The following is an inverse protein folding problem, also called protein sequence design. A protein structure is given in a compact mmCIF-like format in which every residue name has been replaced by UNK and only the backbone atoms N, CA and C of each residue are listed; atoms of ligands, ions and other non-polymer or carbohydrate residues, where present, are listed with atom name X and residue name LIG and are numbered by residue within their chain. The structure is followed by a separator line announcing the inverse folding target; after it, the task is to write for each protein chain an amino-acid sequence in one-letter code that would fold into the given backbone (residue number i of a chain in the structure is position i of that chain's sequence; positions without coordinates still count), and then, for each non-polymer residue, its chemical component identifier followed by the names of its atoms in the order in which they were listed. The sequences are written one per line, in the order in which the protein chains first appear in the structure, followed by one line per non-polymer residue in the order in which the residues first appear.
data_IF_865714357952
#
_entry.id   IF_865714357952
#
_cell.length_a   1.000
_cell.length_b   1.000
_cell.length_c   1.000
_cell.angle_alpha   90.00
_cell.angle_beta   90.00
_cell.angle_gamma   90.00
#
_symmetry.space_group_name_H-M   'P 1'
#
loop_
_entity.id
_entity.type
_entity.pdbx_description
1 polymer ?
#
# COMPACT_ATOMS: atom_id res chain seq x y z
N UNK A 1 -19.43 20.68 32.38
CA UNK A 1 -18.05 19.98 32.47
C UNK A 1 -17.08 21.16 31.07
N UNK A 2 -16.08 21.61 31.60
CA UNK A 2 -15.33 22.91 31.12
C UNK A 2 -14.21 21.85 30.17
N UNK A 3 -14.22 21.81 29.02
CA UNK A 3 -13.23 21.50 27.86
C UNK A 3 -12.11 21.35 28.24
N UNK A 4 -11.19 20.64 27.95
CA UNK A 4 -9.81 20.64 28.31
C UNK A 4 -9.31 21.81 27.64
N UNK A 5 -8.34 22.68 27.74
CA UNK A 5 -7.56 23.82 27.08
C UNK A 5 -7.06 23.01 25.85
N UNK A 6 -7.05 23.43 24.46
CA UNK A 6 -6.10 22.88 23.57
C UNK A 6 -4.53 22.92 23.89
N UNK A 7 -3.92 21.91 24.01
CA UNK A 7 -2.87 22.06 24.18
C UNK A 7 -2.01 21.80 23.11
N UNK A 8 -0.33 21.98 22.96
CA UNK A 8 0.20 21.73 22.19
C UNK A 8 -0.02 20.15 21.26
N UNK A 9 -0.29 20.15 20.64
CA UNK A 9 -0.29 18.67 19.25
C UNK A 9 0.82 18.39 19.69
N UNK A 10 0.77 17.11 20.09
CA UNK A 10 2.10 16.11 20.57
C UNK A 10 2.69 15.52 19.00
N UNK A 11 3.43 15.37 18.84
CA UNK A 11 4.66 15.21 17.93
C UNK A 11 4.43 13.96 17.08
N UNK A 12 3.46 12.87 18.00
CA UNK A 12 2.59 11.48 17.26
C UNK A 12 1.63 11.87 17.55
N UNK A 13 0.82 12.95 17.71
CA UNK A 13 -0.89 13.05 17.44
C UNK A 13 -1.37 12.34 16.57
N UNK A 14 -2.60 11.81 16.15
CA UNK A 14 -3.06 11.02 14.92
C UNK A 14 -3.44 12.37 13.82
N UNK A 15 -3.91 13.69 14.81
CA UNK A 15 -3.39 14.57 13.41
C UNK A 15 -2.01 15.08 12.84
N UNK A 16 -1.34 14.68 13.18
CA UNK A 16 -0.05 14.67 12.87
C UNK A 16 0.22 13.69 12.13
N UNK A 17 0.13 12.72 11.97
CA UNK A 17 0.03 11.62 11.33
C UNK A 17 -0.94 11.46 9.75
N UNK A 18 -2.13 11.74 10.41
CA UNK A 18 -2.82 11.85 9.08
C UNK A 18 -2.32 13.29 7.85
N UNK A 19 -1.99 14.45 8.72
CA UNK A 19 -1.46 15.51 8.07
C UNK A 19 -0.02 14.93 7.29
N UNK A 20 0.59 14.25 8.20
CA UNK A 20 1.87 13.41 7.18
C UNK A 20 1.85 12.68 6.32
N UNK A 21 0.53 11.86 6.02
CA UNK A 21 -0.10 11.03 5.47
C UNK A 21 -0.53 11.40 3.81
N UNK A 22 -1.21 13.09 3.67
CA UNK A 22 -1.64 13.40 3.37
C UNK A 22 -0.71 14.32 2.23
N UNK A 23 0.88 14.74 2.98
CA UNK A 23 1.83 15.12 2.39
C UNK A 23 2.35 14.05 1.14
N UNK A 24 2.60 12.84 2.07
CA UNK A 24 3.55 11.55 1.42
C UNK A 24 2.00 11.05 0.04
N UNK A 25 1.02 11.47 0.52
CA UNK A 25 -0.58 11.23 -1.10
C UNK A 25 -0.23 11.95 -2.04
N UNK A 26 0.17 13.28 -1.24
CA UNK A 26 0.78 14.29 -2.97
C UNK A 26 0.16 15.70 -2.26
N UNK A 27 0.30 16.73 -3.72
CA UNK A 27 0.02 18.35 -3.33
C UNK A 27 -1.60 18.25 -3.51
N UNK A 28 -2.19 17.06 -4.06
CA UNK A 28 -3.82 17.33 -4.35
C UNK A 28 -4.45 16.80 -3.21
N UNK A 29 -3.80 15.89 -1.88
CA UNK A 29 -4.57 15.62 -0.71
C UNK A 29 -4.50 16.59 0.10
N UNK A 30 -5.47 16.69 1.03
CA UNK A 30 -5.39 17.49 2.07
C UNK A 30 -5.67 16.63 3.20
N UNK A 31 -5.62 17.27 4.51
CA UNK A 31 -5.70 16.94 5.69
C UNK A 31 -6.57 18.12 6.92
N UNK A 32 -7.51 17.59 7.73
CA UNK A 32 -8.23 18.15 8.36
C UNK A 32 -8.33 17.68 10.14
N UNK A 33 -7.42 18.26 11.02
CA UNK A 33 -6.90 17.45 12.46
C UNK A 33 -8.79 17.59 13.20
N UNK A 34 -8.81 16.39 13.35
CA UNK A 34 -10.05 15.97 14.88
C UNK A 34 -9.98 17.00 15.85
N UNK A 35 -10.57 16.52 16.53
CA UNK A 35 -10.94 17.09 17.66
C UNK A 35 -10.02 16.64 18.81
N UNK A 36 -9.46 17.50 19.53
CA UNK A 36 -7.89 17.49 20.40
C UNK A 36 -6.67 15.98 19.72
N UNK A 37 -6.85 16.19 19.00
CA UNK A 37 -5.59 15.56 17.93
C UNK A 37 -5.80 14.48 18.22
N UNK A 38 -6.84 13.77 18.57
CA UNK A 38 -7.23 11.90 18.55
C UNK A 38 -7.43 11.30 17.28
N UNK A 39 -7.68 12.05 16.64
CA UNK A 39 -8.13 11.60 14.78
C UNK A 39 -7.65 12.82 13.88
N UNK A 40 -7.74 12.43 13.04
CA UNK A 40 -7.27 13.26 11.37
C UNK A 40 -8.05 12.56 10.53
N UNK A 41 -8.76 13.86 9.67
CA UNK A 41 -9.64 13.48 7.94
C UNK A 41 -8.44 13.55 7.19
N UNK A 42 -8.25 12.72 6.02
CA UNK A 42 -7.55 12.93 4.76
C UNK A 42 -8.58 12.77 3.82
N UNK A 43 -8.32 14.01 3.00
CA UNK A 43 -9.41 14.00 1.42
C UNK A 43 -8.68 14.09 0.73
N UNK A 44 -9.26 13.40 -0.25
CA UNK A 44 -9.12 12.91 -2.31
C UNK A 44 -8.96 14.03 -3.07
N UNK A 45 -8.75 14.00 -4.14
CA UNK A 45 -9.32 15.41 -4.68
C UNK A 45 -10.60 14.77 -5.33
N UNK A 46 -11.06 13.83 -5.51
CA UNK A 46 -12.44 13.38 -5.61
C UNK A 46 -13.26 13.39 -5.19
N UNK A 47 -12.90 14.07 -3.91
CA UNK A 47 -13.96 14.62 -2.63
C UNK A 47 -14.04 13.35 -1.56
N UNK A 48 -13.73 11.51 -1.78
CA UNK A 48 -13.56 11.10 -0.50
C UNK A 48 -12.80 11.30 0.27
N UNK A 49 -13.45 10.92 1.53
CA UNK A 49 -13.04 11.04 2.71
C UNK A 49 -12.46 9.95 3.72
N UNK A 50 -11.35 10.05 4.41
CA UNK A 50 -10.64 8.87 5.25
C UNK A 50 -10.42 9.23 6.50
N UNK A 51 -11.36 8.58 7.29
CA UNK A 51 -10.69 9.02 9.23
C UNK A 51 -9.67 8.50 9.56
N UNK A 52 -8.37 9.30 10.18
CA UNK A 52 -7.64 7.84 10.71
C UNK A 52 -8.17 8.63 12.28
N UNK A 53 -7.74 7.10 12.89
CA UNK A 53 -8.31 7.16 14.33
C UNK A 53 -7.41 6.24 15.19
N UNK A 54 -7.23 6.03 16.36
CA UNK A 54 -7.37 5.24 17.35
C UNK A 54 -8.55 4.52 18.09
N UNK A 55 -8.60 3.01 17.51
CA UNK A 55 -9.63 2.47 17.84
C UNK A 55 -9.29 1.33 18.42
N UNK A 56 -10.48 0.97 19.30
CA UNK A 56 -10.14 -0.44 20.35
C UNK A 56 -11.19 -1.35 19.47
N UNK A 57 -10.51 -2.35 18.87
CA UNK A 57 -10.92 -3.26 18.19
C UNK A 57 -10.62 -4.26 19.23
N UNK A 58 -11.88 -5.52 19.31
CA UNK A 58 -12.80 -5.87 20.06
C UNK A 58 -12.01 -7.11 20.81
N UNK A 59 -10.79 -8.07 19.88
CA UNK A 59 -10.03 -8.59 19.79
C UNK A 59 -8.60 -8.40 20.95
N UNK A 60 -7.62 -7.02 20.73
CA UNK A 60 -6.89 -6.81 21.40
C UNK A 60 -6.74 -6.05 22.78
N UNK A 61 -5.49 -6.58 23.38
CA UNK A 61 -5.30 -5.76 24.63
C UNK A 61 -4.89 -4.52 24.47
N UNK A 62 -4.76 -3.71 23.08
CA UNK A 62 -4.03 -2.59 22.87
C UNK A 62 -4.66 -1.66 21.64
N UNK A 63 -5.08 -0.26 22.11
CA UNK A 63 -5.17 0.69 21.32
C UNK A 63 -4.40 0.19 19.66
N UNK A 64 -5.36 0.03 18.72
CA UNK A 64 -4.52 0.17 17.07
C UNK A 64 -5.12 1.33 16.52
N UNK A 65 -3.81 1.97 15.65
CA UNK A 65 -4.45 2.47 14.57
C UNK A 65 -5.07 2.23 13.42
N UNK A 66 -6.49 2.54 13.13
CA UNK A 66 -7.35 2.61 12.27
C UNK A 66 -7.49 3.19 10.97
N UNK A 67 -7.63 3.30 9.88
CA UNK A 67 -8.51 4.16 8.70
C UNK A 67 -9.79 3.28 8.08
N UNK A 68 -10.44 4.63 7.88
CA UNK A 68 -12.02 4.28 7.55
C UNK A 68 -12.31 5.11 6.61
N UNK A 69 -12.98 4.40 5.33
CA UNK A 69 -13.98 5.08 4.74
C UNK A 69 -15.02 4.56 5.05
N UNK A 70 -16.11 5.14 4.94
CA UNK A 70 -17.60 4.42 4.58
C UNK A 70 -17.26 3.89 5.98
N UNK A 71 -18.08 2.50 5.62
CA UNK A 71 -18.66 1.38 6.88
C UNK A 71 -17.11 0.16 6.62
N UNK A 72 -16.19 0.23 5.97
CA UNK A 72 -14.60 -0.07 5.54
C UNK A 72 -13.77 0.54 6.81
N UNK A 73 -13.03 -0.68 7.79
CA UNK A 73 -12.29 -0.77 8.53
C UNK A 73 -10.84 -1.09 8.14
N UNK A 74 -9.68 -0.38 8.18
CA UNK A 74 -8.55 -1.17 7.94
C UNK A 74 -7.70 -0.81 9.08
N UNK A 75 -7.49 -2.03 10.06
CA UNK A 75 -6.95 -1.84 11.51
C UNK A 75 -5.24 -1.50 10.74
N UNK A 76 -4.32 -1.30 11.43
CA UNK A 76 -2.99 -1.24 11.00
C UNK A 76 -2.41 -1.48 12.56
N UNK A 77 -1.35 -3.00 11.82
CA UNK A 77 -1.50 -3.76 12.90
C UNK A 77 0.67 -3.27 13.16
N UNK A 78 0.84 -2.08 13.76
CA UNK A 78 2.13 -1.33 13.72
C UNK A 78 1.97 -0.12 13.89
N UNK A 79 1.39 -0.02 14.79
CA UNK A 79 1.41 1.66 15.51
C UNK A 79 2.05 1.88 17.15
N UNK A 80 3.24 1.75 16.88
CA UNK A 80 4.20 1.77 18.11
C UNK A 80 4.87 3.38 18.19
N UNK A 81 4.63 4.17 18.89
CA UNK A 81 5.59 5.47 18.87
C UNK A 81 7.06 4.92 18.59
N UNK A 82 7.38 3.69 18.90
CA UNK A 82 8.88 3.56 18.28
C UNK A 82 9.17 3.66 16.92
N UNK A 83 7.94 2.92 15.69
CA UNK A 83 8.31 3.36 14.55
C UNK A 83 8.42 4.43 13.84
N UNK A 84 7.86 5.96 14.99
CA UNK A 84 8.19 7.05 14.04
C UNK A 84 7.20 7.71 13.24
N UNK A 85 6.91 9.08 12.94
CA UNK A 85 5.74 9.87 12.95
C UNK A 85 5.96 9.45 11.27
N UNK A 86 6.93 9.44 10.34
CA UNK A 86 7.00 9.28 8.95
C UNK A 86 6.14 7.90 9.04
N UNK A 87 7.44 6.57 9.43
CA UNK A 87 6.62 5.65 9.08
C UNK A 87 4.98 5.14 8.99
N UNK A 88 4.48 5.98 10.54
CA UNK A 88 3.25 5.77 11.28
C UNK A 88 2.53 6.31 9.54
N UNK A 89 3.19 7.57 9.37
CA UNK A 89 2.08 8.16 7.96
C UNK A 89 2.00 8.02 6.62
N UNK A 90 3.33 6.92 6.74
CA UNK A 90 3.57 6.04 5.31
C UNK A 90 2.65 4.73 5.33
N UNK A 91 2.86 4.21 6.11
CA UNK A 91 1.41 2.87 6.53
C UNK A 91 0.40 3.62 6.13
N UNK A 92 -0.17 4.87 7.03
CA UNK A 92 -1.74 5.50 6.33
C UNK A 92 -1.52 5.48 5.07
N UNK A 93 -1.08 6.31 4.33
CA UNK A 93 -0.70 6.54 3.42
C UNK A 93 -1.22 5.38 2.21
N UNK A 94 -0.48 4.89 2.88
CA UNK A 94 -0.23 3.27 2.02
C UNK A 94 -1.88 2.88 1.87
N UNK A 95 -2.62 2.49 3.00
CA UNK A 95 -3.64 1.89 3.61
C UNK A 95 -4.95 3.18 2.59
N UNK A 96 -4.48 4.35 2.56
CA UNK A 96 -5.40 5.27 1.97
C UNK A 96 -5.39 5.13 0.54
N UNK A 97 -4.32 5.20 0.25
CA UNK A 97 -4.13 4.60 -1.23
C UNK A 97 -4.81 3.38 -1.70
N UNK A 98 -5.07 2.25 -1.16
CA UNK A 98 -5.58 1.14 -1.31
C UNK A 98 -7.11 1.57 -1.27
N UNK A 99 -7.84 1.15 -0.02
CA UNK A 99 -8.97 1.74 0.03
C UNK A 99 -9.64 2.42 -1.54
N UNK A 100 -9.10 3.94 -1.25
CA UNK A 100 -9.52 4.75 -2.37
C UNK A 100 -9.24 4.06 -4.14
N UNK A 101 -8.30 2.88 -4.19
CA UNK A 101 -8.12 2.23 -5.82
C UNK A 101 -9.24 1.20 -5.51
N UNK A 102 -9.45 0.58 -4.12
CA UNK A 102 -10.60 -0.30 -3.97
C UNK A 102 -12.31 0.14 -4.50
N UNK A 103 -12.33 1.51 -4.46
CA UNK A 103 -13.62 1.99 -4.34
C UNK A 103 -14.00 2.65 -5.72
N UNK A 104 -12.98 2.85 -6.39
CA UNK A 104 -12.76 3.53 -7.80
C UNK A 104 -13.59 2.75 -9.21
N UNK A 105 -14.50 3.12 -9.48
CA UNK A 105 -15.44 2.07 -10.55
C UNK A 105 -14.47 1.70 -11.91
N UNK A 106 -13.58 2.21 -12.23
CA UNK A 106 -12.48 1.89 -13.13
C UNK A 106 -11.94 0.57 -13.08
N UNK A 107 -11.57 -0.43 -14.42
CA UNK A 107 -11.14 -1.67 -14.03
C UNK A 107 -9.64 -2.06 -14.00
N UNK A 108 -9.55 -1.51 -12.71
CA UNK A 108 -7.93 -1.46 -11.23
C UNK A 108 -8.22 -3.39 -11.22
N UNK A 109 -7.61 -4.11 -11.85
CA UNK A 109 -6.66 -4.90 -11.47
C UNK A 109 -5.96 -5.48 -10.57
N UNK A 110 -5.77 -6.04 -10.17
CA UNK A 110 -4.47 -6.36 -9.48
C UNK A 110 -2.86 -5.99 -9.25
N UNK A 111 -2.36 -5.88 -10.95
CA UNK A 111 -1.68 -5.43 -11.50
C UNK A 111 -1.31 -3.86 -12.00
N UNK A 112 -2.78 -3.68 -12.27
CA UNK A 112 -2.54 -2.01 -11.87
C UNK A 112 -1.95 -1.18 -10.85
N UNK A 113 -2.96 -1.87 -9.35
CA UNK A 113 -2.21 -0.79 -8.40
C UNK A 113 -0.67 -1.39 -7.78
N UNK A 114 -0.52 -2.07 -8.69
CA UNK A 114 1.18 -2.52 -8.23
C UNK A 114 2.00 -1.72 -8.54
N UNK A 115 1.36 -1.46 -10.58
CA UNK A 115 2.31 -0.70 -11.20
C UNK A 115 1.99 0.69 -10.77
N UNK A 116 1.03 1.23 -10.47
CA UNK A 116 0.77 2.69 -9.52
C UNK A 116 1.60 2.77 -8.31
N UNK A 117 1.80 1.88 -6.89
CA UNK A 117 2.88 2.11 -6.25
C UNK A 117 4.32 2.45 -6.73
N UNK A 118 4.85 1.21 -7.83
CA UNK A 118 6.07 1.63 -8.31
C UNK A 118 6.31 2.31 -8.95
N UNK A 119 5.24 3.09 -9.61
CA UNK A 119 5.38 4.29 -10.62
C UNK A 119 5.78 5.56 -8.92
N UNK A 120 4.77 5.86 -8.14
CA UNK A 120 5.08 6.25 -6.97
C UNK A 120 6.81 6.48 -6.90
N UNK A 121 7.67 5.42 -6.59
CA UNK A 121 8.91 5.13 -6.42
C UNK A 121 9.86 5.87 -7.75
N UNK A 122 9.10 6.05 -8.61
CA UNK A 122 9.63 6.18 -9.78
C UNK A 122 10.16 4.97 -10.95
N UNK A 123 9.30 4.39 -10.64
CA UNK A 123 9.91 2.84 -12.00
C UNK A 123 8.40 3.00 -12.34
N UNK A 124 8.95 2.73 -13.89
CA UNK A 124 8.00 2.43 -15.09
C UNK A 124 7.69 0.98 -15.09
N UNK A 125 6.83 0.13 -15.18
CA UNK A 125 7.11 -1.25 -15.04
C UNK A 125 6.22 -1.60 -16.83
N UNK A 126 6.53 -2.49 -17.34
CA UNK A 126 6.04 -3.02 -18.73
C UNK A 126 5.28 -4.08 -18.20
N UNK A 127 4.33 -4.46 -19.32
CA UNK A 127 3.53 -5.75 -19.36
C UNK A 127 4.44 -6.52 -20.52
N UNK A 128 4.02 -7.97 -20.22
CA UNK A 128 4.95 -9.01 -21.01
C UNK A 128 4.18 -9.87 -21.20
N UNK A 129 3.49 -10.23 -22.27
CA UNK A 129 2.23 -11.72 -22.27
C UNK A 129 3.03 -12.86 -22.94
N UNK A 130 2.94 -13.74 -22.00
CA UNK A 130 3.55 -15.00 -21.95
C UNK A 130 2.40 -15.86 -22.49
N UNK A 131 2.48 -17.46 -22.77
CA UNK A 131 1.67 -18.18 -23.10
C UNK A 131 0.92 -18.79 -21.90
N UNK A 132 1.32 -18.38 -20.84
CA UNK A 132 0.70 -19.03 -19.50
C UNK A 132 0.38 -18.27 -19.13
N UNK A 133 0.14 -16.50 -19.08
CA UNK A 133 0.03 -15.56 -18.38
C UNK A 133 0.74 -14.45 -18.40
N UNK A 134 -0.23 -13.14 -17.96
CA UNK A 134 0.37 -11.85 -18.38
C UNK A 134 1.95 -11.70 -17.10
N UNK A 135 2.76 -10.72 -17.35
CA UNK A 135 3.77 -10.50 -15.57
C UNK A 135 3.62 -9.04 -16.21
N UNK A 136 3.79 -8.14 -14.76
CA UNK A 136 5.10 -7.09 -15.26
C UNK A 136 6.26 -7.13 -14.65
N UNK A 137 7.20 -6.58 -15.88
CA UNK A 137 8.38 -6.50 -15.45
C UNK A 137 8.93 -5.34 -15.71
N UNK A 138 9.91 -4.94 -14.50
CA UNK A 138 11.28 -3.76 -14.35
C UNK A 138 12.02 -4.25 -14.54
N UNK A 139 13.04 -3.28 -15.37
CA UNK A 139 14.25 -3.51 -15.49
C UNK A 139 14.52 -3.28 -14.20
N UNK A 140 15.83 -4.05 -13.78
CA UNK A 140 17.11 -4.62 -12.99
C UNK A 140 18.05 -3.66 -12.85
N UNK A 141 19.39 -3.98 -12.58
CA UNK A 141 20.79 -3.23 -12.99
C UNK A 141 21.34 -4.04 -13.87
N UNK A 142 22.23 -3.86 -14.42
CA UNK A 142 23.36 -4.66 -15.25
C UNK A 142 22.22 -5.76 -16.29
N UNK A 143 21.61 -5.24 -17.10
CA UNK A 143 20.36 -5.75 -17.52
C UNK A 143 19.54 -6.91 -17.33
N UNK A 144 19.69 -7.37 -16.17
CA UNK A 144 18.55 -8.25 -15.36
C UNK A 144 17.46 -7.62 -15.08
N UNK A 145 16.13 -8.26 -15.10
CA UNK A 145 14.76 -7.58 -14.72
C UNK A 145 14.38 -8.80 -14.04
N UNK A 146 13.47 -7.87 -13.09
CA UNK A 146 12.35 -8.69 -12.40
C UNK A 146 10.75 -8.87 -12.97
N UNK A 147 10.66 -9.88 -13.53
CA UNK A 147 9.10 -10.60 -13.50
C UNK A 147 8.49 -10.76 -12.61
N UNK A 148 7.52 -9.76 -12.13
CA UNK A 148 6.39 -10.37 -11.37
C UNK A 148 4.76 -10.54 -11.70
N UNK A 149 4.22 -12.02 -10.73
CA UNK A 149 2.65 -12.53 -11.33
C UNK A 149 1.88 -12.17 -10.03
N UNK A 150 0.86 -12.45 -10.50
CA UNK A 150 0.01 -12.55 -9.40
C UNK A 150 -0.49 -13.58 -9.23
N UNK A 151 -1.13 -14.71 -7.89
CA UNK A 151 -1.85 -15.72 -7.85
C UNK A 151 -3.43 -15.28 -7.37
N UNK A 152 -4.15 -16.35 -7.97
CA UNK A 152 -5.54 -16.06 -6.99
C UNK A 152 -5.88 -17.38 -7.12
N UNK A 153 -6.50 -17.82 -5.91
CA UNK A 153 -6.73 -19.34 -5.47
C UNK A 153 -8.37 -19.45 -6.89
N UNK A 154 -8.69 -20.65 -7.39
CA UNK A 154 -7.33 -21.50 -7.30
C UNK A 154 -6.32 -22.15 -7.73
N UNK A 155 -5.73 -20.78 -8.60
CA UNK A 155 -4.50 -21.05 -9.06
C UNK A 155 -4.75 -20.42 -10.67
N UNK A 156 -5.16 -19.22 -11.03
CA UNK A 156 -5.20 -18.63 -11.86
C UNK A 156 -3.55 -17.66 -11.57
N UNK A 157 -2.40 -17.78 -12.57
CA UNK A 157 -1.30 -16.86 -12.55
C UNK A 157 -1.37 -15.86 -13.18
N UNK A 158 -1.99 -14.91 -13.10
CA UNK A 158 -2.39 -13.32 -13.82
C UNK A 158 -2.07 -11.98 -13.26
N UNK A 159 -1.26 -11.29 -13.10
CA UNK A 159 -1.40 -9.75 -12.17
C UNK A 159 -2.39 -9.30 -13.15
N UNK A 160 -2.84 -9.26 -14.08
CA UNK A 160 -4.12 -8.33 -15.01
C UNK A 160 -5.16 -8.67 -14.61
N UNK A 161 -6.00 -10.13 -14.64
CA UNK A 161 -6.63 -10.67 -14.88
C UNK A 161 -8.15 -10.80 -13.56
N UNK A 162 -7.36 -10.13 -12.58
CA UNK A 162 -8.08 -10.01 -11.43
C UNK A 162 -8.45 -9.29 -10.37
N UNK A 163 -9.62 -9.11 -9.31
CA UNK A 163 -9.62 -7.84 -8.38
C UNK A 163 -9.02 -8.27 -7.44
N UNK A 164 -8.23 -6.79 -6.87
CA UNK A 164 -7.37 -6.29 -5.56
C UNK A 164 -8.04 -7.46 -4.32
N UNK A 165 -9.36 -7.98 -4.60
CA UNK A 165 -9.89 -8.83 -3.35
C UNK A 165 -10.33 -10.27 -3.67
N UNK A 166 -9.31 -10.45 -4.67
CA UNK A 166 -9.75 -11.99 -4.72
C UNK A 166 -8.09 -12.48 -5.36
N UNK A 167 -6.79 -11.72 -4.63
CA UNK A 167 -5.79 -11.34 -4.41
C UNK A 167 -5.29 -12.73 -3.37
N UNK A 168 -4.66 -13.81 -3.83
CA UNK A 168 -3.93 -15.07 -3.13
C UNK A 168 -2.23 -14.66 -2.74
N UNK A 169 -1.65 -13.87 -3.37
CA UNK A 169 -0.61 -13.32 -3.37
C UNK A 169 -0.34 -13.09 -4.38
N UNK A 170 1.68 -12.62 -4.46
CA UNK A 170 2.08 -12.37 -5.46
C UNK A 170 3.79 -13.21 -5.47
N UNK A 171 4.32 -13.43 -6.56
CA UNK A 171 5.37 -14.07 -6.85
C UNK A 171 6.41 -12.40 -7.67
N UNK A 172 7.83 -12.64 -6.97
CA UNK A 172 8.80 -11.84 -7.61
C UNK A 172 9.51 -12.97 -8.01
N UNK A 173 10.72 -12.68 -9.61
CA UNK A 173 11.48 -13.54 -9.78
C UNK A 173 12.52 -12.61 -10.66
N UNK A 174 13.91 -12.68 -9.93
CA UNK A 174 14.73 -11.69 -10.87
C UNK A 174 15.67 -13.09 -11.85
N UNK A 175 15.45 -12.51 -13.05
CA UNK A 175 15.95 -12.72 -14.37
C UNK A 175 17.06 -12.28 -15.00
N UNK A 176 17.75 -12.87 -15.71
CA UNK A 176 19.38 -12.61 -16.47
C UNK A 176 18.81 -12.05 -17.77
N UNK A 177 19.60 -10.78 -18.62
CA UNK A 177 19.34 -10.60 -19.62
C UNK A 177 18.24 -11.27 -20.83
N UNK A 178 19.40 -12.58 -20.72
CA UNK A 178 18.34 -13.55 -21.58
C UNK A 178 17.27 -14.20 -21.28
N UNK A 179 16.41 -13.96 -20.09
CA UNK A 179 15.10 -14.19 -19.34
C UNK A 179 15.10 -15.36 -18.93
N UNK A 180 16.86 -16.28 -18.53
CA UNK A 180 16.91 -17.27 -17.56
C UNK A 180 16.62 -16.93 -15.61
N UNK A 181 16.21 -17.76 -15.30
CA UNK A 181 15.51 -17.22 -14.17
C UNK A 181 16.65 -17.58 -13.27
N UNK A 182 17.13 -16.72 -12.55
CA UNK A 182 18.21 -16.56 -11.63
C UNK A 182 17.57 -16.37 -10.06
N UNK A 183 16.30 -16.39 -9.57
CA UNK A 183 15.89 -16.26 -8.37
C UNK A 183 14.91 -16.32 -7.75
N UNK A 184 14.02 -16.77 -7.79
CA UNK A 184 12.81 -16.03 -6.40
C UNK A 184 13.14 -15.40 -5.89
N UNK A 185 12.95 -14.18 -5.65
CA UNK A 185 13.25 -12.71 -5.06
C UNK A 185 12.29 -12.79 -3.72
N UNK A 186 10.86 -13.00 -4.00
CA UNK A 186 9.96 -13.15 -3.45
C UNK A 186 8.70 -14.05 -3.56
N UNK A 187 8.26 -14.49 -2.91
CA UNK A 187 6.58 -15.08 -2.80
C UNK A 187 5.89 -14.95 -1.41
N UNK A 188 4.48 -14.35 -1.63
CA UNK A 188 3.53 -14.49 -0.47
C UNK A 188 3.86 -15.89 0.85
N UNK A 189 3.65 -15.82 1.76
CA UNK A 189 3.72 -16.63 2.55
C UNK A 189 2.40 -17.82 2.21
N UNK A 190 2.78 -19.02 2.20
CA UNK A 190 1.55 -20.37 2.20
C UNK A 190 0.84 -19.77 3.21
N UNK A 191 -0.80 -19.53 2.89
CA UNK A 191 -2.16 -19.67 3.84
C UNK A 191 -3.49 -19.23 2.86
N UNK A 192 -3.99 -18.91 3.68
CA UNK A 192 -5.68 -18.50 3.41
C UNK A 192 -5.60 -17.53 3.65
N UNK A 193 -5.66 -16.07 3.22
CA UNK A 193 -5.75 -14.93 3.41
C UNK A 193 -4.83 -13.56 3.51
N UNK A 194 -4.69 -13.66 1.91
CA UNK A 194 -3.33 -12.81 1.52
C UNK A 194 -3.84 -11.36 1.65
N UNK A 195 -3.83 -10.27 2.61
CA UNK A 195 -4.08 -8.89 2.77
C UNK A 195 -3.76 -8.26 1.34
N UNK A 196 -3.82 -7.98 0.20
CA UNK A 196 -3.27 -7.47 -0.61
C UNK A 196 -2.60 -5.94 -0.62
N UNK A 197 -2.51 -5.61 0.56
CA UNK A 197 -2.27 -4.37 0.93
C UNK A 197 -0.74 -4.25 1.29
N UNK A 198 -1.11 -5.43 2.21
CA UNK A 198 0.46 -5.88 3.00
C UNK A 198 1.19 -7.18 2.06
N UNK A 199 0.96 -7.53 1.25
CA UNK A 199 1.73 -8.64 0.30
C UNK A 199 2.34 -7.35 -0.72
N UNK A 200 1.43 -6.17 -1.33
CA UNK A 200 1.58 -5.63 -2.69
C UNK A 200 3.11 -4.50 -1.94
N UNK A 201 3.03 -3.87 -0.67
CA UNK A 201 3.75 -3.57 0.00
C UNK A 201 5.11 -4.47 0.47
N UNK A 202 4.89 -5.32 0.96
CA UNK A 202 6.08 -6.35 1.16
C UNK A 202 6.72 -6.30 -0.13
N UNK A 203 6.00 -6.83 -0.66
CA UNK A 203 6.81 -7.38 -2.63
C UNK A 203 7.06 -6.00 -3.17
N UNK A 204 6.60 -4.74 -3.00
CA UNK A 204 7.76 -3.41 -3.30
C UNK A 204 8.90 -3.01 -2.58
N UNK A 205 8.94 -3.56 -1.24
CA UNK A 205 9.88 -3.29 -0.32
C UNK A 205 11.72 -4.00 -0.66
N UNK A 206 10.90 -5.42 -1.38
CA UNK A 206 12.11 -6.57 -1.83
C UNK A 206 12.66 -6.00 -3.61
N UNK A 207 11.18 -5.67 -4.31
CA UNK A 207 11.94 -5.25 -5.70
C UNK A 207 12.48 -3.62 -5.65
N UNK A 208 11.85 -2.93 -4.90
CA UNK A 208 12.41 -1.56 -5.66
C UNK A 208 14.10 -1.13 -5.35
N UNK A 209 14.77 -2.00 -4.14
CA UNK A 209 16.23 -1.98 -4.13
C UNK A 209 16.87 -2.50 -5.03
N UNK A 210 16.32 -3.69 -5.92
CA UNK A 210 16.91 -4.10 -7.17
C UNK A 210 16.56 -3.57 -8.68
N UNK A 211 15.87 -2.90 -8.91
CA UNK A 211 15.19 -2.07 -9.70
C UNK A 211 15.72 -0.04 -9.56
N UNK A 212 16.44 0.11 -11.08
CA UNK A 212 16.45 1.67 -11.00
C UNK A 212 15.55 2.47 -11.25
N UNK A 213 15.43 3.40 -10.09
CA UNK A 213 14.22 4.86 -10.34
C UNK A 213 14.88 5.47 -11.57
N UNK A 214 13.96 5.69 -12.58
CA UNK A 214 14.17 6.03 -14.04
C UNK A 214 14.14 7.77 -13.56
N UNK A 215 15.11 8.01 -14.35
CA UNK A 215 15.27 9.77 -15.01
C UNK A 215 14.19 10.04 -15.22
N UNK A 216 13.59 11.06 -15.08
CA UNK A 216 12.24 12.04 -15.60
C UNK A 216 12.61 12.49 -16.98
#
# INVERSE_FOLDING_TARGET
MSHPAQGPETPFSIANIARTAALTLGESWSSVPGVFGVSGTVHAPDGRCYLVEVGDTSNMSRPSLCVWHDDDQRVLDAASEEDGLVHLADTVAVTIRLMHYADSPAPWNAGHHLRAVLAAHGRTARTEAHRDGAYIVLAGHDGQFVTISGSTWPGDENCHDYAPTDHDGWTAVLRDADGTQTRVIYQSPEGLNHDFAEDTALLAAVVLPLTPAQAP
#
